data_IF_736895949706
#
_entry.id   IF_736895949706
#
_cell.length_a   1.000
_cell.length_b   1.000
_cell.length_c   1.000
_cell.angle_alpha   90.00
_cell.angle_beta   90.00
_cell.angle_gamma   90.00
#
_symmetry.space_group_name_H-M   'P 1'
#
loop_
_entity.id
_entity.type
_entity.pdbx_description
1 polymer ?
#
# COMPACT_ATOMS: atom_id res chain seq x y z
N UNK A 1 11.81 13.21 0.85
CA UNK A 1 11.66 12.42 -0.03
C UNK A 1 9.89 12.30 -0.23
N UNK A 2 9.56 12.32 -1.33
CA UNK A 2 7.72 12.12 -1.33
C UNK A 2 7.43 11.41 -1.17
N UNK A 3 6.31 10.30 -1.06
CA UNK A 3 5.83 9.04 -0.74
C UNK A 3 5.24 8.61 -2.33
N UNK A 4 5.02 9.66 -3.01
CA UNK A 4 4.91 9.22 -4.60
C UNK A 4 6.33 9.13 -5.46
N UNK A 5 7.09 10.07 -4.35
CA UNK A 5 8.43 9.40 -5.57
C UNK A 5 9.17 8.10 -5.36
N UNK A 6 9.11 7.68 -4.01
CA UNK A 6 9.27 6.32 -3.11
C UNK A 6 8.60 5.14 -4.11
N UNK A 7 7.11 5.70 -4.26
CA UNK A 7 6.47 4.57 -4.77
C UNK A 7 6.36 4.17 -6.57
N UNK A 8 6.80 5.40 -7.46
CA UNK A 8 7.48 5.42 -8.29
C UNK A 8 8.90 4.81 -8.38
N UNK A 9 9.88 4.81 -7.70
CA UNK A 9 10.65 4.02 -6.98
C UNK A 9 10.82 2.55 -7.37
N UNK A 10 9.92 2.26 -6.51
CA UNK A 10 9.17 0.70 -6.39
C UNK A 10 8.60 0.26 -7.23
N UNK A 11 7.31 1.01 -8.16
CA UNK A 11 6.92 0.52 -9.55
C UNK A 11 8.29 0.31 -10.18
N UNK A 12 9.92 1.17 -10.91
CA UNK A 12 10.33 1.22 -11.89
C UNK A 12 11.10 0.20 -11.36
N UNK A 13 11.81 -0.35 -9.75
CA UNK A 13 12.05 -1.43 -9.77
C UNK A 13 11.78 -2.94 -10.12
N UNK A 14 10.18 -2.65 -9.74
CA UNK A 14 9.14 -3.98 -9.97
C UNK A 14 9.28 -4.40 -11.34
N UNK A 15 8.97 -3.37 -12.25
CA UNK A 15 9.28 -3.36 -13.73
C UNK A 15 10.09 -3.81 -14.31
N UNK A 16 11.23 -3.63 -13.46
CA UNK A 16 12.36 -3.85 -13.89
C UNK A 16 12.84 -5.81 -14.09
N UNK A 17 12.50 -5.65 -12.68
CA UNK A 17 12.53 -7.36 -11.96
C UNK A 17 11.36 -7.82 -13.06
N UNK A 18 10.30 -7.68 -13.89
CA UNK A 18 9.67 -8.32 -14.65
C UNK A 18 10.10 -8.28 -16.01
N UNK A 19 10.80 -7.08 -16.32
CA UNK A 19 11.51 -7.24 -17.44
C UNK A 19 12.37 -8.09 -18.07
N UNK A 20 13.40 -8.44 -16.74
CA UNK A 20 14.81 -9.27 -16.94
C UNK A 20 14.02 -11.00 -16.31
N UNK A 21 12.95 -10.58 -16.30
CA UNK A 21 12.33 -12.25 -15.95
C UNK A 21 12.37 -12.92 -14.42
N UNK A 22 12.45 -11.63 -13.38
CA UNK A 22 13.00 -12.45 -12.06
C UNK A 22 11.77 -12.00 -11.41
N UNK A 23 11.56 -12.80 -10.47
CA UNK A 23 10.10 -12.52 -8.89
C UNK A 23 10.55 -11.83 -8.49
N UNK A 24 9.78 -11.19 -7.76
CA UNK A 24 10.34 -10.58 -6.26
C UNK A 24 11.22 -11.95 -5.15
N UNK A 25 10.39 -12.84 -5.17
CA UNK A 25 10.60 -13.88 -4.49
C UNK A 25 12.04 -14.27 -4.74
N UNK A 26 12.39 -14.62 -5.87
CA UNK A 26 13.80 -15.38 -7.22
C UNK A 26 15.18 -13.92 -6.42
N UNK A 27 14.41 -12.54 -6.94
CA UNK A 27 15.63 -11.71 -6.84
C UNK A 27 15.86 -11.45 -5.23
N UNK A 28 15.07 -11.50 -3.95
CA UNK A 28 15.20 -11.61 -2.58
C UNK A 28 16.29 -12.85 -2.15
N UNK A 29 16.28 -13.82 -2.92
CA UNK A 29 16.62 -15.19 -2.38
C UNK A 29 18.13 -14.65 -3.08
N UNK A 30 18.68 -14.25 -4.68
CA UNK A 30 19.80 -14.14 -4.80
C UNK A 30 20.39 -12.92 -4.25
N UNK A 31 19.62 -11.95 -3.68
CA UNK A 31 20.23 -10.95 -3.02
C UNK A 31 20.90 -11.30 -1.43
N UNK A 32 20.01 -12.07 -1.35
CA UNK A 32 20.76 -12.41 0.14
C UNK A 32 21.67 -13.40 0.25
N UNK A 33 21.65 -14.44 -0.95
CA UNK A 33 23.06 -15.25 -1.14
C UNK A 33 23.87 -14.53 -1.36
N UNK A 34 23.86 -13.29 -2.32
CA UNK A 34 25.10 -12.79 -2.51
C UNK A 34 26.18 -11.55 -1.65
N UNK A 35 24.75 -11.08 -1.17
CA UNK A 35 25.52 -10.48 0.15
C UNK A 35 25.50 -10.84 1.32
N UNK A 36 25.09 -12.17 1.91
CA UNK A 36 25.62 -12.89 3.04
C UNK A 36 26.68 -13.92 2.63
N UNK A 37 27.87 -13.78 2.79
CA UNK A 37 28.89 -15.38 3.29
C UNK A 37 28.20 -16.14 3.47
N UNK A 38 27.74 -16.30 4.72
CA UNK A 38 27.04 -17.63 5.50
C UNK A 38 25.77 -17.30 5.84
N UNK A 39 24.64 -17.94 5.53
CA UNK A 39 23.37 -17.45 5.97
C UNK A 39 22.60 -19.11 6.00
N UNK A 40 22.09 -19.40 7.44
CA UNK A 40 21.27 -20.83 7.23
C UNK A 40 19.77 -20.37 6.33
N UNK A 41 19.43 -21.95 6.44
CA UNK A 41 17.96 -21.30 5.65
C UNK A 41 17.38 -21.12 5.96
N UNK A 42 17.29 -20.67 7.80
CA UNK A 42 15.67 -20.11 8.56
C UNK A 42 16.35 -18.57 7.89
N UNK A 43 17.53 -17.86 8.27
CA UNK A 43 17.81 -16.45 7.90
C UNK A 43 17.96 -16.12 6.30
N UNK A 44 18.16 -17.24 5.66
CA UNK A 44 17.13 -17.04 4.13
C UNK A 44 16.29 -16.63 3.95
N UNK A 45 15.45 -17.34 4.22
CA UNK A 45 14.17 -17.50 4.47
C UNK A 45 13.52 -16.02 5.33
N UNK A 46 13.17 -15.41 6.38
CA UNK A 46 13.32 -14.39 7.01
C UNK A 46 13.76 -13.15 6.12
N UNK A 47 15.08 -13.17 5.89
CA UNK A 47 15.54 -11.71 5.03
C UNK A 47 14.84 -11.89 3.70
N UNK A 48 14.65 -12.80 3.15
CA UNK A 48 13.46 -12.52 1.86
C UNK A 48 12.19 -12.42 2.31
N UNK A 49 11.54 -12.78 3.07
CA UNK A 49 10.52 -12.09 3.82
C UNK A 49 10.40 -10.71 4.03
N UNK A 50 11.45 -10.49 4.94
CA UNK A 50 11.44 -8.95 4.94
C UNK A 50 12.17 -8.11 3.32
N UNK A 51 12.68 -8.89 2.64
CA UNK A 51 13.10 -7.87 1.16
C UNK A 51 11.26 -7.75 0.40
N UNK A 52 10.59 -8.49 0.66
CA UNK A 52 9.64 -9.04 -0.43
C UNK A 52 8.75 -8.22 0.42
N UNK A 53 8.61 -7.88 1.54
CA UNK A 53 7.88 -6.53 2.34
C UNK A 53 8.52 -5.23 1.77
N UNK A 54 9.56 -5.02 2.21
CA UNK A 54 10.51 -3.98 1.58
C UNK A 54 10.19 -3.57 0.19
N UNK A 55 10.29 -4.18 -0.90
CA UNK A 55 8.99 -3.86 -2.21
C UNK A 55 8.06 -3.59 -2.41
N UNK A 56 7.36 -4.17 -1.83
CA UNK A 56 5.59 -3.79 -1.58
C UNK A 56 5.40 -2.47 -0.61
N UNK A 57 5.82 -1.79 -0.02
CA UNK A 57 5.91 -0.77 1.50
C UNK A 57 6.50 0.86 0.94
N UNK A 58 5.49 1.66 0.59
CA UNK A 58 6.14 2.64 0.25
C UNK A 58 6.56 3.93 1.78
N UNK A 59 6.86 2.85 2.49
CA UNK A 59 7.06 3.22 3.68
C UNK A 59 9.26 2.98 3.58
N UNK A 60 9.58 2.01 2.53
CA UNK A 60 11.07 1.70 2.19
C UNK A 60 11.85 2.49 2.28
N UNK A 61 13.30 2.98 2.71
CA UNK A 61 14.21 3.77 2.28
C UNK A 61 14.16 4.06 1.04
N UNK A 62 14.65 5.18 0.35
CA UNK A 62 15.05 5.76 -1.15
C UNK A 62 16.74 5.07 -0.80
N UNK A 63 17.21 4.86 -0.49
CA UNK A 63 18.62 4.44 -0.29
C UNK A 63 18.81 2.87 -0.61
N UNK A 64 18.27 2.32 0.31
CA UNK A 64 17.52 0.63 0.20
C UNK A 64 17.15 0.23 -1.19
N UNK A 65 15.97 1.35 -1.96
CA UNK A 65 15.61 1.16 -3.12
C UNK A 65 16.89 1.18 -3.76
N UNK A 66 17.64 2.31 -3.77
CA UNK A 66 18.65 2.63 -4.51
C UNK A 66 19.85 1.04 -4.73
N UNK A 67 19.74 0.58 -3.22
CA UNK A 67 21.20 -0.35 -3.24
C UNK A 67 20.05 -2.01 -4.35
N UNK A 68 18.71 -1.69 -3.86
CA UNK A 68 18.29 -2.84 -4.69
C UNK A 68 18.04 -3.24 -6.32
N UNK A 69 18.18 -1.33 -6.82
CA UNK A 69 18.22 -1.39 -8.41
C UNK A 69 19.53 -1.43 -8.41
N UNK A 70 20.92 -0.89 -7.77
CA UNK A 70 22.11 -1.13 -7.96
C UNK A 70 22.49 -2.69 -8.41
N UNK A 71 21.88 -3.56 -7.71
CA UNK A 71 22.38 -5.27 -7.33
C UNK A 71 21.25 -5.63 -9.05
N UNK A 72 20.14 -5.04 -9.18
CA UNK A 72 19.58 -5.79 -10.28
C UNK A 72 20.43 -5.61 -11.73
N UNK A 73 21.52 -4.34 -11.79
CA UNK A 73 21.49 -3.82 -12.83
C UNK A 73 22.93 -4.07 -13.06
N UNK A 74 23.66 -4.73 -11.85
CA UNK A 74 24.74 -5.70 -11.59
C UNK A 74 24.50 -7.39 -12.27
N UNK A 75 23.46 -7.49 -11.99
CA UNK A 75 22.98 -9.04 -13.13
C UNK A 75 23.02 -8.84 -14.66
N UNK A 76 23.82 -10.14 -14.76
CA UNK A 76 23.90 -10.50 -15.80
C UNK A 76 22.60 -10.39 -16.79
N UNK A 77 21.39 -11.13 -16.13
CA UNK A 77 20.44 -10.33 -16.84
C UNK A 77 19.70 -9.04 -17.70
N UNK A 78 19.97 -8.48 -16.79
CA UNK A 78 19.96 -7.01 -17.02
C UNK A 78 20.58 -6.43 -17.86
N UNK A 79 22.42 -7.30 -18.31
CA UNK A 79 22.68 -6.29 -19.52
C UNK A 79 22.39 -6.84 -20.94
N UNK A 80 21.83 -8.34 -20.96
CA UNK A 80 21.23 -8.60 -21.75
C UNK A 80 19.92 -8.36 -22.36
N UNK A 81 18.93 -7.75 -21.35
CA UNK A 81 17.29 -7.29 -21.76
C UNK A 81 17.49 -5.87 -22.09
N UNK A 82 16.29 -5.99 -22.91
CA UNK A 82 15.71 -4.86 -24.09
C UNK A 82 15.86 -3.53 -22.65
N UNK A 83 16.31 -2.56 -23.01
CA UNK A 83 16.01 -1.28 -21.87
C UNK A 83 14.49 -1.47 -21.82
N UNK A 84 14.06 -0.29 -20.45
CA UNK A 84 12.05 -0.59 -20.35
C UNK A 84 12.02 0.58 -21.76
N UNK A 85 11.26 -0.23 -22.75
CA UNK A 85 10.69 0.51 -23.68
C UNK A 85 9.58 1.54 -22.60
N UNK A 86 9.96 2.93 -22.41
CA UNK A 86 9.10 4.02 -22.24
C UNK A 86 7.50 4.55 -22.16
N UNK A 87 7.27 3.44 -23.23
CA UNK A 87 5.91 4.02 -23.68
C UNK A 87 4.82 3.18 -23.30
N UNK A 88 5.06 1.89 -23.00
CA UNK A 88 3.87 1.02 -22.99
C UNK A 88 3.78 0.11 -21.60
N UNK A 89 4.72 0.62 -20.60
CA UNK A 89 4.63 -0.52 -19.47
C UNK A 89 4.96 0.42 -18.10
N UNK A 90 5.79 1.95 -18.18
CA UNK A 90 5.55 2.63 -17.11
C UNK A 90 5.36 3.77 -17.42
N UNK A 91 4.30 4.42 -16.58
CA UNK A 91 3.66 5.59 -16.72
C UNK A 91 4.12 6.22 -14.82
N UNK A 92 4.74 7.01 -14.99
CA UNK A 92 4.87 7.20 -13.27
C UNK A 92 4.00 7.99 -12.55
N UNK A 93 3.81 7.75 -11.66
CA UNK A 93 2.18 8.68 -11.11
C UNK A 93 2.70 9.97 -10.48
N UNK A 94 1.57 10.81 -10.95
CA UNK A 94 1.70 12.24 -10.77
C UNK A 94 1.36 12.95 -9.74
N UNK A 95 0.27 11.98 -9.01
CA UNK A 95 -0.26 12.18 -7.48
C UNK A 95 -1.88 12.73 -7.68
N UNK A 96 -2.25 12.14 -9.02
CA UNK A 96 -3.65 12.72 -9.66
C UNK A 96 -4.12 11.56 -9.99
N UNK A 97 -5.79 12.23 -10.22
CA UNK A 97 -6.62 11.24 -10.52
C UNK A 97 -6.38 9.70 -11.63
N UNK A 98 -6.05 10.19 -12.68
CA UNK A 98 -5.40 9.90 -13.68
C UNK A 98 -4.60 8.49 -13.79
N UNK A 99 -3.69 8.62 -12.17
CA UNK A 99 -2.81 7.62 -11.90
C UNK A 99 -3.42 6.24 -11.57
N UNK A 100 -5.12 6.37 -11.42
CA UNK A 100 -5.11 4.77 -10.73
C UNK A 100 -5.66 3.96 -11.50
N UNK A 101 -5.81 3.73 -13.13
CA UNK A 101 -5.77 3.47 -14.26
C UNK A 101 -4.42 2.44 -14.14
N UNK A 102 -3.69 3.42 -14.00
CA UNK A 102 -2.15 2.49 -13.81
C UNK A 102 -1.71 1.53 -12.90
N UNK A 103 -2.21 1.87 -11.45
CA UNK A 103 -1.72 1.23 -10.55
C UNK A 103 -2.81 0.26 -10.68
N UNK A 104 -4.59 -0.15 -11.12
CA UNK A 104 -5.23 -0.90 -11.48
C UNK A 104 -4.44 -1.91 -12.38
N UNK A 105 -4.05 -1.53 -13.61
CA UNK A 105 -3.13 -2.09 -14.44
C UNK A 105 -1.96 -2.72 -14.14
N UNK A 106 -1.68 -2.65 -13.19
CA UNK A 106 -0.46 -3.16 -12.37
C UNK A 106 -0.54 -4.32 -11.31
N UNK A 107 -1.86 -4.40 -10.58
CA UNK A 107 -2.38 -5.17 -9.48
C UNK A 107 -2.06 -6.66 -10.24
N UNK A 108 -1.31 -7.56 -10.04
CA UNK A 108 -1.46 -8.89 -9.89
C UNK A 108 -2.73 -9.50 -10.11
N UNK A 109 -3.19 -9.41 -8.64
CA UNK A 109 -3.89 -10.58 -8.14
C UNK A 109 -5.62 -9.69 -9.00
N UNK A 110 -6.49 -10.83 -9.66
CA UNK A 110 -7.81 -10.07 -9.94
C UNK A 110 -8.58 -9.89 -9.33
N UNK A 111 -8.64 -10.69 -8.12
CA UNK A 111 -9.28 -10.41 -7.08
C UNK A 111 -9.09 -8.62 -6.59
N UNK A 112 -8.10 -8.93 -5.64
CA UNK A 112 -7.65 -7.25 -5.22
C UNK A 112 -7.68 -6.06 -6.87
N UNK A 113 -7.57 -6.55 -7.52
CA UNK A 113 -7.72 -5.56 -8.97
C UNK A 113 -9.64 -5.23 -9.29
N UNK A 114 -9.95 -6.59 -9.29
CA UNK A 114 -11.77 -6.01 -9.13
C UNK A 114 -12.37 -5.02 -8.12
N UNK A 115 -11.64 -5.56 -6.91
CA UNK A 115 -12.24 -4.77 -5.86
C UNK A 115 -11.94 -3.04 -6.00
N UNK A 116 -10.61 -3.40 -6.43
CA UNK A 116 -9.99 -1.65 -6.29
C UNK A 116 -10.56 -1.15 -7.38
N UNK A 117 -11.02 -2.00 -8.99
CA UNK A 117 -11.58 -1.16 -9.40
C UNK A 117 -13.35 -0.32 -9.38
N UNK A 118 -13.90 -0.90 -8.49
CA UNK A 118 -15.43 -0.93 -7.80
C UNK A 118 -15.02 0.49 -6.94
N UNK A 119 -14.29 -0.02 -5.76
CA UNK A 119 -13.85 0.97 -4.96
C UNK A 119 -13.37 2.51 -5.92
N UNK A 120 -12.42 2.52 -6.31
CA UNK A 120 -12.19 3.81 -6.95
C UNK A 120 -13.23 3.99 -7.70
N UNK A 121 -13.55 3.94 -8.85
CA UNK A 121 -14.61 4.26 -9.69
C UNK A 121 -16.25 4.74 -8.54
N UNK A 122 -16.05 3.91 -7.08
CA UNK A 122 -17.07 4.65 -5.99
C UNK A 122 -16.03 6.13 -5.75
N UNK A 123 -14.50 6.27 -5.10
CA UNK A 123 -14.19 7.29 -5.20
C UNK A 123 -14.34 8.53 -5.32
N UNK A 124 -14.04 8.08 -7.12
CA UNK A 124 -13.99 9.26 -7.80
C UNK A 124 -15.47 9.77 -8.20
N UNK A 125 -16.52 8.81 -8.15
CA UNK A 125 -17.73 9.42 -8.07
C UNK A 125 -18.30 10.69 -6.61
N UNK A 126 -17.43 10.46 -5.56
CA UNK A 126 -17.50 11.00 -4.36
C UNK A 126 -16.21 12.13 -4.68
N UNK A 127 -15.33 12.21 -4.80
CA UNK A 127 -14.32 13.00 -4.62
C UNK A 127 -12.76 12.66 -5.67
N UNK A 128 -11.89 13.04 -4.61
CA UNK A 128 -10.50 12.53 -5.09
C UNK A 128 -10.25 11.61 -4.72
N UNK A 129 -9.21 10.86 -5.05
CA UNK A 129 -8.30 9.78 -4.48
C UNK A 129 -7.19 9.13 -4.77
N UNK A 130 -6.47 8.57 -3.95
CA UNK A 130 -4.84 8.10 -4.43
C UNK A 130 -5.04 7.50 -3.36
N UNK A 131 -3.80 6.63 -3.16
CA UNK A 131 -3.28 6.08 -1.78
C UNK A 131 -4.10 4.52 -2.00
N UNK A 132 -4.67 3.59 -2.53
CA UNK A 132 -5.29 2.78 -2.01
C UNK A 132 -4.83 1.50 -1.40
N UNK A 133 -5.55 1.02 -0.37
CA UNK A 133 -4.95 -0.26 0.69
C UNK A 133 -6.06 -1.19 0.81
N UNK A 134 -6.15 -2.47 0.37
CA UNK A 134 -6.91 -3.50 0.86
C UNK A 134 -6.95 -4.26 1.44
N UNK A 135 -8.05 -4.93 2.02
CA UNK A 135 -7.93 -6.06 3.37
C UNK A 135 -8.90 -7.08 3.02
N UNK A 136 -8.89 -8.33 3.31
CA UNK A 136 -10.01 -9.39 3.12
C UNK A 136 -10.68 -9.09 4.56
N UNK A 137 -11.68 -8.99 4.51
CA UNK A 137 -12.22 -8.75 6.43
C UNK A 137 -13.54 -10.08 5.95
N UNK A 138 -13.21 -11.12 7.02
CA UNK A 138 -14.62 -12.33 6.94
C UNK A 138 -15.90 -12.14 7.86
N UNK A 139 -16.36 -12.22 7.10
CA UNK A 139 -17.85 -12.51 8.06
C UNK A 139 -18.40 -13.71 7.39
N UNK A 140 -19.68 -14.68 8.11
CA UNK A 140 -19.72 -15.43 9.14
C UNK A 140 -20.50 -16.60 7.16
N UNK A 141 -19.18 -16.82 6.16
CA UNK A 141 -19.50 -17.78 5.62
C UNK A 141 -20.35 -17.70 4.25
N UNK A 142 -20.90 -16.52 3.73
CA UNK A 142 -21.96 -16.46 2.75
C UNK A 142 -21.13 -15.72 1.44
N UNK A 143 -19.82 -14.61 1.45
CA UNK A 143 -19.40 -13.82 0.77
C UNK A 143 -18.54 -13.45 0.61
N UNK A 144 -17.53 -13.42 0.25
CA UNK A 144 -15.92 -12.63 -0.09
C UNK A 144 -16.24 -11.15 0.39
N UNK A 145 -15.57 -10.54 1.44
CA UNK A 145 -15.89 -9.08 1.95
C UNK A 145 -14.43 -8.27 1.45
N UNK A 146 -14.15 -7.02 1.37
CA UNK A 146 -13.01 -6.59 1.44
C UNK A 146 -13.52 -5.26 2.12
N UNK A 147 -12.49 -4.28 2.78
CA UNK A 147 -11.92 -3.08 3.17
C UNK A 147 -11.51 -2.15 2.16
N UNK A 148 -11.55 -1.73 1.79
CA UNK A 148 -10.77 -0.56 0.36
C UNK A 148 -10.69 0.54 1.03
N UNK A 149 -9.22 1.38 1.56
CA UNK A 149 -9.00 2.62 2.40
C UNK A 149 -8.45 3.21 1.00
N UNK A 150 -9.03 4.87 0.92
CA UNK A 150 -8.28 6.11 0.38
C UNK A 150 -7.75 7.53 0.77
N UNK A 151 -6.86 7.37 0.38
CA UNK A 151 -6.39 9.06 0.81
C UNK A 151 -7.19 9.60 -0.38
N UNK A 152 -8.08 11.07 -0.09
CA UNK A 152 -8.98 11.82 -0.50
C UNK A 152 -9.78 12.91 0.09
N UNK A 153 -9.52 14.34 -0.91
CA UNK A 153 -10.70 14.93 -0.60
C UNK A 153 -12.45 14.69 -0.82
N UNK A 154 -12.87 14.34 -0.07
CA UNK A 154 -14.24 14.08 -0.14
C UNK A 154 -15.35 15.07 0.31
N UNK A 155 -16.00 15.27 -1.10
CA UNK A 155 -16.88 15.99 -1.04
C UNK A 155 -16.61 17.48 -1.67
N UNK A 156 -15.27 17.37 -2.30
CA UNK A 156 -14.58 18.82 -3.53
C UNK A 156 -14.91 20.33 -2.25
N UNK A 157 -14.49 20.37 -1.18
CA UNK A 157 -14.05 21.40 -0.56
C UNK A 157 -13.44 22.48 -0.79
N UNK A 158 -11.98 22.13 -1.28
CA UNK A 158 -11.10 22.53 -1.91
C UNK A 158 -10.23 23.37 -1.09
N UNK A 159 -10.50 23.39 0.25
CA UNK A 159 -9.75 23.53 1.32
C UNK A 159 -8.20 23.07 1.36
N UNK A 160 -7.30 23.93 2.07
CA UNK A 160 -6.15 23.28 2.10
C UNK A 160 -6.57 22.51 3.80
N UNK A 161 -6.62 21.04 3.75
CA UNK A 161 -7.49 20.75 4.78
C UNK A 161 -8.20 19.41 4.44
N UNK A 162 -9.00 19.44 3.65
CA UNK A 162 -10.14 18.82 3.23
C UNK A 162 -9.85 17.32 2.72
N UNK A 163 -8.58 16.91 2.91
CA UNK A 163 -8.13 15.38 2.54
C UNK A 163 -8.14 14.37 3.89
N UNK A 164 -8.07 13.37 3.50
CA UNK A 164 -8.12 12.61 4.77
C UNK A 164 -8.54 10.99 4.38
N UNK A 165 -8.25 10.02 5.31
CA UNK A 165 -8.36 8.57 4.77
C UNK A 165 -9.98 8.27 4.83
N UNK A 166 -10.76 8.05 3.34
CA UNK A 166 -11.50 7.38 3.57
C UNK A 166 -12.06 5.94 3.36
N UNK A 167 -12.87 5.19 3.48
CA UNK A 167 -12.94 3.73 2.96
C UNK A 167 -14.24 3.57 2.20
N UNK A 168 -14.36 2.22 2.30
CA UNK A 168 -15.76 1.38 1.45
C UNK A 168 -15.83 0.05 1.98
N UNK A 169 -16.50 -0.35 1.76
CA UNK A 169 -17.25 -1.82 1.91
C UNK A 169 -16.96 -2.66 0.58
N UNK A 170 -16.30 -3.46 0.03
CA UNK A 170 -16.88 -4.07 -1.06
C UNK A 170 -16.97 -5.28 -1.36
N UNK A 171 -18.07 -6.14 -1.81
CA UNK A 171 -18.46 -7.40 -1.55
C UNK A 171 -18.19 -8.01 -2.80
N UNK A 172 -18.20 -9.28 -2.82
CA UNK A 172 -18.54 -10.20 -4.31
C UNK A 172 -20.06 -10.77 -4.12
N UNK A 173 -20.45 -10.71 -4.94
CA UNK A 173 -22.13 -11.04 -5.66
C UNK A 173 -22.18 -12.95 -5.52
N UNK A 174 -23.46 -13.21 -5.31
CA UNK A 174 -23.51 -14.93 -5.92
C UNK A 174 -22.81 -15.07 -7.06
N UNK A 175 -22.86 -14.11 -8.17
CA UNK A 175 -22.38 -14.59 -9.74
C UNK A 175 -20.63 -13.62 -10.09
N UNK A 176 -19.72 -13.75 -9.13
CA UNK A 176 -18.38 -13.26 -8.96
C UNK A 176 -18.18 -11.98 -9.21
N UNK A 177 -19.39 -11.03 -9.54
CA UNK A 177 -18.66 -10.06 -9.91
C UNK A 177 -18.86 -9.07 -8.00
N UNK A 178 -17.66 -7.69 -8.01
CA UNK A 178 -17.91 -7.07 -7.07
C UNK A 178 -18.99 -5.53 -7.34
N UNK A 179 -19.08 -5.31 -6.12
CA UNK A 179 -19.42 -4.05 -6.07
C UNK A 179 -19.36 -3.13 -4.76
N UNK A 180 -19.83 -2.42 -4.52
CA UNK A 180 -19.73 -1.70 -3.14
C UNK A 180 -21.19 -1.60 -2.35
N UNK A 181 -20.38 -2.26 -1.19
CA UNK A 181 -22.02 -2.87 -0.54
C UNK A 181 -22.41 -1.86 0.56
N UNK A 182 -21.05 -1.21 1.26
CA UNK A 182 -21.40 -0.17 2.08
C UNK A 182 -20.87 0.87 2.06
N UNK A 183 -21.50 1.70 1.38
CA UNK A 183 -20.29 3.49 0.88
C UNK A 183 -20.75 4.26 2.73
N UNK A 184 -21.09 3.87 3.80
CA UNK A 184 -21.13 5.06 5.17
C UNK A 184 -20.11 5.10 5.32
N UNK A 185 -19.87 6.30 5.75
CA UNK A 185 -18.16 7.08 5.86
C UNK A 185 -17.91 6.72 7.27
N UNK A 186 -18.52 6.69 8.57
CA UNK A 186 -17.92 7.35 9.99
C UNK A 186 -16.63 6.09 10.17
N UNK A 187 -15.61 6.43 9.74
CA UNK A 187 -14.41 6.01 9.76
C UNK A 187 -13.39 7.23 10.38
N UNK A 188 -13.47 7.48 11.69
CA UNK A 188 -12.68 8.34 12.39
C UNK A 188 -11.64 7.26 13.11
N UNK A 189 -10.76 6.76 12.89
CA UNK A 189 -9.06 6.56 13.10
C UNK A 189 -8.58 7.55 14.73
N UNK A 190 -9.34 9.06 14.78
CA UNK A 190 -8.07 9.47 15.21
C UNK A 190 -6.63 10.27 14.50
N UNK A 191 -6.15 9.27 13.62
CA UNK A 191 -4.86 9.45 12.80
C UNK A 191 -5.02 10.76 11.61
N UNK A 192 -4.29 11.83 12.07
CA UNK A 192 -4.13 12.78 10.58
C UNK A 192 -4.42 12.04 9.32
N UNK A 193 -3.74 10.67 8.84
CA UNK A 193 -3.60 9.93 7.88
C UNK A 193 -3.43 8.55 8.56
N UNK A 194 -3.90 7.46 7.93
CA UNK A 194 -3.83 6.04 7.54
C UNK A 194 -2.27 5.76 6.98
N UNK A 195 -1.10 5.10 6.79
CA UNK A 195 -0.31 4.65 5.97
C UNK A 195 0.24 3.34 5.47
N UNK A 196 -0.90 2.53 6.20
CA UNK A 196 -1.15 1.33 5.83
C UNK A 196 -1.97 0.39 6.66
N UNK A 197 -2.61 -0.45 5.86
CA UNK A 197 -3.30 -1.63 6.65
C UNK A 197 -2.19 -2.15 7.03
N UNK A 198 -2.00 -3.01 8.68
CA UNK A 198 -1.25 -3.72 9.36
C UNK A 198 -2.05 -5.73 9.03
N UNK A 199 -3.41 -5.04 9.16
CA UNK A 199 -4.16 -6.73 9.16
C UNK A 199 -5.04 -6.13 9.56
N UNK A 200 -6.35 -8.03 9.07
CA UNK A 200 -7.46 -7.70 9.67
C UNK A 200 -7.51 -9.18 10.61
N UNK A 201 -7.95 -9.17 11.80
CA UNK A 201 -7.71 -10.52 12.92
C UNK A 201 -8.88 -10.40 13.78
N UNK A 202 -9.94 -11.64 13.48
CA UNK A 202 -10.46 -11.79 14.98
C UNK A 202 -11.37 -10.35 15.05
N UNK A 203 -12.02 -9.90 13.74
CA UNK A 203 -13.22 -8.86 14.08
C UNK A 203 -12.21 -7.55 13.71
N UNK A 204 -11.40 -7.37 14.55
CA UNK A 204 -10.43 -6.43 14.26
C UNK A 204 -9.26 -6.07 13.42
N UNK A 205 -9.72 -4.78 12.65
CA UNK A 205 -8.86 -4.13 11.74
C UNK A 205 -7.81 -3.29 12.25
N UNK A 206 -6.33 -3.66 11.68
CA UNK A 206 -5.38 -2.72 12.49
C UNK A 206 -5.16 -2.25 11.55
N UNK A 207 -4.68 -0.69 12.05
CA UNK A 207 -3.92 0.35 11.22
C UNK A 207 -2.76 1.13 11.23
N UNK A 208 -1.85 1.09 10.59
CA UNK A 208 -0.79 2.20 10.91
C UNK A 208 -1.00 3.07 10.35
N UNK A 209 -0.38 4.50 11.24
CA UNK A 209 -0.96 5.37 10.64
C UNK A 209 0.04 7.21 11.20
N UNK A 210 -0.32 8.33 11.14
CA UNK A 210 -0.10 9.19 11.41
C UNK A 210 -0.56 10.33 12.42
N UNK A 211 0.13 11.54 13.36
CA UNK A 211 -0.61 12.51 13.64
C UNK A 211 0.41 13.22 14.08
N UNK A 212 0.34 14.62 14.19
CA UNK A 212 1.42 15.67 14.59
C UNK A 212 1.66 16.09 15.86
N UNK A 213 3.22 15.74 16.04
CA UNK A 213 3.98 16.40 16.89
C UNK A 213 3.58 17.79 17.13
N UNK A 214 3.91 18.66 17.90
CA UNK A 214 4.05 19.75 18.41
C UNK A 214 4.52 20.80 17.46
N UNK A 215 5.87 20.58 16.52
CA UNK A 215 6.37 21.42 16.26
C UNK A 215 6.60 21.22 14.84
N UNK A 216 5.36 19.85 13.90
CA UNK A 216 5.12 19.57 12.73
C UNK A 216 4.66 20.23 12.08
N UNK A 217 5.08 20.63 10.55
CA UNK A 217 4.30 21.30 9.31
C UNK A 217 2.93 20.21 9.14
N UNK A 218 2.11 21.85 8.63
CA UNK A 218 0.50 20.92 8.04
C UNK A 218 0.69 19.73 7.54
N UNK A 219 1.70 19.53 6.62
CA UNK A 219 1.45 18.44 5.28
C UNK A 219 2.76 16.82 6.01
N UNK A 220 3.39 17.46 7.43
CA UNK A 220 4.57 16.47 7.65
C UNK A 220 4.02 15.91 9.11
N UNK A 221 3.07 14.97 9.31
CA UNK A 221 3.05 14.50 10.99
C UNK A 221 3.90 13.37 10.90
N UNK A 222 4.63 13.53 11.91
CA UNK A 222 5.32 12.61 12.59
C UNK A 222 5.57 11.72 13.54
N UNK A 223 4.54 11.50 14.65
CA UNK A 223 4.39 10.51 15.57
C UNK A 223 3.53 9.52 14.83
N UNK A 224 3.38 8.54 15.12
CA UNK A 224 3.83 6.69 14.23
C UNK A 224 2.68 6.39 15.69
N UNK A 225 1.29 5.96 15.31
CA UNK A 225 0.56 4.96 16.00
C UNK A 225 0.08 3.65 15.47
N UNK A 226 -0.09 3.24 15.95
CA UNK A 226 -0.51 1.58 15.69
C UNK A 226 -2.10 1.79 16.42
N UNK A 227 -2.90 1.69 15.71
CA UNK A 227 -4.87 1.68 15.77
C UNK A 227 -5.48 0.45 15.60
N UNK A 228 -5.81 -0.01 16.53
CA UNK A 228 -7.06 -1.13 16.35
C UNK A 228 -8.74 -0.90 16.06
N UNK A 229 -9.60 -1.02 15.47
CA UNK A 229 -10.64 -1.16 15.46
C UNK A 229 -11.35 -2.09 15.31
N UNK A 230 -12.66 -1.92 15.73
CA UNK A 230 -13.72 -3.07 15.50
C UNK A 230 -14.96 -2.40 15.30
N UNK A 231 -15.31 -3.16 14.57
CA UNK A 231 -17.36 -3.07 14.29
C UNK A 231 -17.74 -3.22 15.10
N UNK A 232 -19.10 -1.80 15.59
CA UNK A 232 -20.12 -1.95 16.31
C UNK A 232 -21.99 -1.77 15.84
N UNK A 233 -21.82 -3.10 16.17
CA UNK A 233 -23.30 -3.31 15.12
C UNK A 233 -22.88 -3.32 14.00
N UNK A 234 -22.90 -3.72 13.58
CA UNK A 234 -21.87 -3.57 11.59
C UNK A 234 -22.59 -1.94 10.93
N UNK A 235 -22.24 -1.25 11.74
CA UNK A 235 -22.40 0.19 10.95
C UNK A 235 -21.49 0.91 11.24
N UNK A 236 -20.52 0.81 12.54
CA UNK A 236 -19.28 2.27 12.68
C UNK A 236 -17.70 1.22 13.13
N UNK A 237 -17.01 1.80 12.69
CA UNK A 237 -15.93 1.38 13.03
C UNK A 237 -15.38 1.94 14.17
N UNK A 238 -15.04 1.67 15.31
CA UNK A 238 -14.50 2.32 16.52
C UNK A 238 -13.20 1.98 16.45
N UNK A 239 -12.01 3.23 17.19
CA UNK A 239 -10.84 2.45 17.74
C UNK A 239 -11.42 2.33 19.25
N UNK A 240 -10.57 0.98 19.57
CA UNK A 240 -10.37 0.43 20.64
C UNK A 240 -9.27 0.03 21.35
N UNK A 241 -8.12 0.29 20.29
CA UNK A 241 -6.66 0.88 21.41
C UNK A 241 -6.00 1.48 20.37
N UNK A 242 -5.02 2.47 20.82
CA UNK A 242 -4.02 3.52 19.79
C UNK A 242 -2.66 3.53 20.58
N UNK A 243 -1.82 2.74 20.30
CA UNK A 243 -0.55 3.07 20.60
C UNK A 243 0.35 3.59 20.28
N UNK A 244 1.54 4.19 20.78
CA UNK A 244 2.47 5.06 19.76
C UNK A 244 3.40 3.87 19.77
N UNK A 245 3.67 4.36 18.45
CA UNK A 245 5.02 2.87 17.78
C UNK A 245 6.08 3.78 17.74
N UNK A 246 6.27 4.78 17.83
CA UNK A 246 7.70 5.76 17.68
C UNK A 246 7.39 7.33 16.65
N UNK A 247 8.55 7.64 16.34
CA UNK A 247 8.62 9.17 15.52
C UNK A 247 9.18 8.05 13.85
N UNK A 248 8.34 8.90 13.21
CA UNK A 248 8.70 8.51 11.72
C UNK A 248 9.91 8.79 11.13
N UNK A 249 11.41 9.09 12.04
CA UNK A 249 12.32 9.08 11.86
C UNK A 249 13.17 7.91 12.13
N UNK A 250 12.23 7.02 13.05
CA UNK A 250 13.02 5.89 14.09
C UNK A 250 12.80 4.64 12.97
N UNK A 251 11.87 4.66 11.87
CA UNK A 251 11.68 3.19 11.10
C UNK A 251 12.96 3.83 9.89
N UNK A 252 14.28 4.47 10.13
CA UNK A 252 14.89 4.81 9.10
C UNK A 252 16.50 3.90 9.29
N UNK A 253 16.27 3.43 10.17
CA UNK A 253 17.44 2.26 10.99
C UNK A 253 17.61 0.89 10.33
#
# INVERSE_FOLDING_TARGET
>A
MNKLEIQNRLRILKATLKTIGLSQRSFAERYVLETYEYADEETINRSRDKIIKQLNRVTTSPELINTYMQFIKSTKEFSVASPLKNDELYKPLTGVISDYAVIVRETSDETERTVMEVAAAYAFAVGTAWHFEVVEIEDDGLAKRFLVLWEGDVGLGGGSGSWGTAMCEVQESHFGHHFVDKAEHRFETGLRCVSRIDGYHDGVLTLIGCEYAENDVNNYPSKVFKVSMSKDNDTRWKVINKEFIGLRNYFSE
#
